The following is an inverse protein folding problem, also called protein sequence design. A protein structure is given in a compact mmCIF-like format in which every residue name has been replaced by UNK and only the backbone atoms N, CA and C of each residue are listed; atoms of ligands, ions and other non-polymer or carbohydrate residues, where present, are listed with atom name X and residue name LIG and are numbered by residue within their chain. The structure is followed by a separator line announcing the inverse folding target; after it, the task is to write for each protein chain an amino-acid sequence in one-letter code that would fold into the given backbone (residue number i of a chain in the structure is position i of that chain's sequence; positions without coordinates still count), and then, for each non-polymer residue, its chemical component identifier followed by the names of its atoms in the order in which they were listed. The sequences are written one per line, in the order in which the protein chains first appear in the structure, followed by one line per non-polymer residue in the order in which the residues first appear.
data_IF_440239082463
#
_entry.id   IF_440239082463
#
_cell.length_a   1.000
_cell.length_b   1.000
_cell.length_c   1.000
_cell.angle_alpha   90.00
_cell.angle_beta   90.00
_cell.angle_gamma   90.00
#
_symmetry.space_group_name_H-M   'P 1'
#
loop_
_entity.id
_entity.type
_entity.pdbx_description
1 polymer ?
#
# COMPACT_ATOMS: atom_id res chain seq x y z
N UNK A 1 -9.63 -24.81 12.72
CA UNK A 1 -8.89 -23.59 11.53
C UNK A 1 -8.91 -24.69 10.29
N UNK A 2 -8.94 -23.66 9.46
CA UNK A 2 -8.84 -24.50 7.86
C UNK A 2 -8.23 -25.16 7.31
N UNK A 3 -7.74 -25.83 6.50
CA UNK A 3 -7.16 -26.73 6.01
C UNK A 3 -7.11 -26.86 4.53
N UNK A 4 -6.02 -26.53 3.90
CA UNK A 4 -5.54 -26.91 2.53
C UNK A 4 -4.84 -28.28 2.11
N UNK A 5 -5.98 -29.15 1.81
CA UNK A 5 -5.35 -30.87 0.99
C UNK A 5 -5.09 -30.86 -0.24
N UNK A 6 -4.02 -31.08 -0.48
CA UNK A 6 -3.13 -31.32 -2.16
C UNK A 6 -2.99 -32.46 -2.26
N UNK A 7 -3.82 -32.78 -3.60
CA UNK A 7 -3.14 -34.46 -4.10
C UNK A 7 -2.03 -34.13 -5.06
N UNK A 8 -1.07 -34.62 -5.29
CA UNK A 8 0.32 -34.14 -6.16
C UNK A 8 -0.15 -34.87 -7.61
N UNK A 9 0.54 -34.07 -8.31
CA UNK A 9 0.32 -34.93 -9.67
C UNK A 9 0.16 -34.29 -11.14
N UNK A 10 -1.07 -33.28 -10.87
CA UNK A 10 -1.38 -32.43 -11.24
C UNK A 10 -0.49 -31.96 -12.32
N UNK A 11 -0.55 -31.33 -13.56
CA UNK A 11 0.42 -30.06 -14.41
C UNK A 11 -1.05 -28.95 -14.49
N UNK A 12 -0.81 -27.83 -14.26
CA UNK A 12 -1.22 -26.69 -14.49
C UNK A 12 -0.97 -26.11 -15.71
N UNK A 13 -2.65 -25.84 -16.08
CA UNK A 13 -2.60 -25.27 -17.46
C UNK A 13 -4.02 -24.05 -17.75
N UNK A 14 -3.70 -23.47 -18.49
CA UNK A 14 -5.19 -22.58 -18.02
C UNK A 14 -4.53 -20.85 -17.94
N UNK A 15 -5.34 -19.79 -17.61
CA UNK A 15 -5.82 -18.52 -17.60
C UNK A 15 -5.99 -18.12 -16.51
N UNK A 16 -5.78 -17.69 -15.54
CA UNK A 16 -6.14 -16.98 -14.11
C UNK A 16 -6.00 -15.22 -14.42
N UNK A 17 -7.19 -14.28 -13.54
CA UNK A 17 -6.93 -13.12 -13.62
C UNK A 17 -6.17 -12.76 -12.02
N UNK A 18 -5.22 -12.31 -12.19
CA UNK A 18 -4.57 -11.25 -10.86
C UNK A 18 -5.84 -10.52 -9.99
N UNK A 19 -5.79 -10.39 -8.38
CA UNK A 19 -6.28 -9.57 -8.16
C UNK A 19 -5.86 -8.65 -7.63
N UNK A 20 -6.66 -7.59 -7.02
CA UNK A 20 -5.96 -6.14 -6.93
C UNK A 20 -4.59 -6.47 -5.89
N UNK A 21 -3.33 -5.66 -5.97
CA UNK A 21 -2.89 -5.35 -4.89
C UNK A 21 -3.12 -5.11 -3.94
N UNK A 22 -2.75 -6.09 -2.68
CA UNK A 22 -2.78 -5.98 -1.34
C UNK A 22 -2.10 -4.93 -0.88
N UNK A 23 -1.05 -4.68 -1.01
CA UNK A 23 -0.12 -3.55 -0.50
C UNK A 23 -0.61 -2.53 -0.87
N UNK A 24 -0.71 -1.74 -2.33
CA UNK A 24 -1.12 -0.82 -2.47
C UNK A 24 -2.57 -0.66 -2.02
N UNK A 25 -3.56 -1.77 -2.45
CA UNK A 25 -4.96 -1.27 -1.59
C UNK A 25 -5.03 -0.91 -0.30
N UNK A 26 -3.52 -0.90 0.90
CA UNK A 26 -3.97 -0.86 2.00
C UNK A 26 -2.98 1.02 2.17
N UNK A 27 -2.30 1.04 1.27
CA UNK A 27 -2.06 2.48 1.62
C UNK A 27 -2.71 3.86 0.66
N UNK A 28 -3.72 2.58 -0.04
CA UNK A 28 -4.64 3.75 -0.85
C UNK A 28 -5.92 3.81 -0.39
N UNK A 29 -5.95 3.10 0.81
CA UNK A 29 -7.15 2.85 1.80
C UNK A 29 -6.74 4.00 2.96
N UNK A 30 -5.90 4.21 3.43
CA UNK A 30 -4.59 4.85 4.39
C UNK A 30 -5.15 6.26 3.54
N UNK A 31 -4.74 6.18 2.88
CA UNK A 31 -4.67 7.68 1.82
C UNK A 31 -6.03 8.52 1.96
N UNK A 32 -7.10 7.38 1.36
CA UNK A 32 -8.72 8.17 1.82
C UNK A 32 -8.95 9.14 2.85
N UNK A 33 -8.23 8.93 4.07
CA UNK A 33 -8.01 9.43 5.61
C UNK A 33 -7.80 11.27 4.66
N UNK A 34 -7.24 11.17 3.78
CA UNK A 34 -6.87 12.90 2.91
C UNK A 34 -7.90 13.50 2.56
N UNK A 35 -8.92 12.61 2.07
CA UNK A 35 -10.38 13.04 1.03
C UNK A 35 -11.13 14.14 1.73
N UNK A 36 -11.30 14.97 0.81
CA UNK A 36 -12.76 15.71 1.17
C UNK A 36 -13.76 14.92 0.11
N UNK A 37 -14.70 14.36 0.83
CA UNK A 37 -15.46 13.86 -0.11
C UNK A 37 -15.43 12.32 -0.83
N UNK A 38 -16.24 11.95 -1.10
CA UNK A 38 -16.37 10.38 -1.15
C UNK A 38 -14.97 9.78 -2.37
N UNK A 39 -14.48 8.63 -2.25
CA UNK A 39 -14.00 7.88 -2.78
C UNK A 39 -14.30 6.60 -3.06
N UNK A 40 -13.72 6.34 -3.97
CA UNK A 40 -13.87 4.42 -4.63
C UNK A 40 -12.98 3.79 -5.05
N UNK A 41 -12.64 3.27 -4.37
CA UNK A 41 -11.44 2.09 -4.98
C UNK A 41 -12.08 0.80 -5.14
N UNK A 42 -11.64 0.15 -6.80
CA UNK A 42 -12.00 -0.70 -7.30
C UNK A 42 -10.60 -1.65 -7.66
N UNK A 43 -11.28 -3.30 -7.78
CA UNK A 43 -10.36 -4.46 -7.67
C UNK A 43 -9.99 -4.33 -6.24
N UNK A 44 -10.38 -4.01 -5.24
CA UNK A 44 -9.71 -4.35 -3.99
C UNK A 44 -9.88 -6.16 -3.63
N UNK A 45 -8.58 -6.72 -3.55
CA UNK A 45 -9.20 -7.79 -3.08
C UNK A 45 -9.91 -8.23 -1.50
N UNK A 46 -10.42 -9.79 -1.35
CA UNK A 46 -10.97 -10.32 -0.21
C UNK A 46 -10.02 -10.69 0.66
N UNK A 47 -9.51 -9.91 1.41
CA UNK A 47 -8.40 -10.40 2.38
C UNK A 47 -8.42 -9.72 3.87
N UNK A 48 -8.30 -10.70 4.83
CA UNK A 48 -7.97 -10.43 6.40
C UNK A 48 -7.26 -8.76 6.26
N UNK A 49 -6.57 -8.64 5.93
CA UNK A 49 -6.05 -7.38 5.94
C UNK A 49 -6.66 -6.23 5.56
N UNK A 50 -7.30 -6.35 4.44
CA UNK A 50 -8.09 -5.36 3.88
C UNK A 50 -9.49 -5.07 4.64
N UNK A 51 -9.67 -6.20 5.36
CA UNK A 51 -11.13 -6.07 5.85
C UNK A 51 -10.67 -5.62 7.66
N UNK A 52 -9.71 -5.69 8.01
CA UNK A 52 -9.43 -5.07 9.47
C UNK A 52 -8.98 -3.50 9.05
N UNK A 53 -8.01 -3.04 7.82
CA UNK A 53 -8.26 -1.60 7.58
C UNK A 53 -9.62 -1.11 7.07
N UNK A 54 -10.08 -1.98 6.13
CA UNK A 54 -12.18 -1.21 6.92
C UNK A 54 -12.14 -0.84 7.99
N UNK A 55 -12.36 -1.90 8.91
CA UNK A 55 -12.77 -1.96 10.29
C UNK A 55 -12.04 -0.71 10.75
N UNK A 56 -10.36 -0.69 10.92
CA UNK A 56 -9.84 0.77 11.27
C UNK A 56 -10.30 2.19 11.25
N UNK A 57 -10.46 2.68 9.59
CA UNK A 57 -11.19 3.15 8.93
C UNK A 57 -12.56 3.86 9.47
N UNK A 58 -13.55 2.64 9.67
CA UNK A 58 -14.56 2.84 10.44
C UNK A 58 -14.17 3.96 12.00
N UNK A 59 -13.49 2.69 12.87
CA UNK A 59 -12.84 3.81 13.74
C UNK A 59 -12.35 4.68 14.00
N UNK A 60 -11.64 5.40 12.75
CA UNK A 60 -11.31 6.61 12.56
C UNK A 60 -12.37 7.76 11.97
N UNK A 61 -13.86 7.01 11.76
CA UNK A 61 -15.02 8.02 11.67
C UNK A 61 -15.39 7.97 10.10
N UNK A 62 -14.50 6.98 9.00
CA UNK A 62 -14.87 7.04 7.76
C UNK A 62 -15.68 5.64 7.67
N UNK A 63 -16.93 6.04 6.53
CA UNK A 63 -17.56 5.29 6.27
C UNK A 63 -16.58 4.56 4.97
N UNK A 64 -16.44 2.73 5.29
CA UNK A 64 -15.45 2.23 4.29
C UNK A 64 -16.11 1.29 4.17
N UNK A 65 -16.96 1.14 3.12
CA UNK A 65 -18.08 -0.37 2.86
C UNK A 65 -17.63 -0.67 1.96
N UNK A 66 -17.70 -2.03 2.05
CA UNK A 66 -17.62 -2.82 -0.12
C UNK A 66 -18.82 -2.74 -0.39
N UNK A 67 -19.31 -2.12 -1.85
CA UNK A 67 -20.33 -2.20 -2.71
C UNK A 67 -20.91 -3.45 -2.40
N UNK A 68 -22.17 -3.25 -2.43
CA UNK A 68 -23.11 -4.25 -1.96
C UNK A 68 -23.15 -5.38 -3.18
N UNK A 69 -23.16 -4.93 -4.32
CA UNK A 69 -22.97 -5.83 -6.04
C UNK A 69 -21.88 -6.36 -5.93
N UNK A 70 -20.98 -5.05 -5.95
CA UNK A 70 -19.49 -5.47 -6.60
C UNK A 70 -18.41 -5.70 -5.40
N UNK A 71 -18.38 -6.51 -5.12
CA UNK A 71 -17.52 -7.10 -3.39
C UNK A 71 -16.37 -6.63 -3.93
N UNK A 72 -15.29 -6.62 -4.81
CA UNK A 72 -14.09 -5.86 -5.19
C UNK A 72 -14.44 -4.32 -5.58
N UNK A 73 -15.18 -3.58 -4.98
CA UNK A 73 -15.40 -2.29 -4.83
C UNK A 73 -15.93 -1.86 -3.37
N UNK A 74 -15.08 -0.65 -2.60
CA UNK A 74 -14.72 0.15 -1.62
C UNK A 74 -15.36 1.63 -2.11
N UNK A 75 -16.41 1.95 -0.69
CA UNK A 75 -16.81 3.35 -1.14
C UNK A 75 -15.97 3.47 -0.27
N UNK A 76 -15.35 5.18 0.29
CA UNK A 76 -14.67 5.67 1.23
C UNK A 76 -15.15 6.99 1.56
N UNK A 77 -15.83 7.07 2.54
CA UNK A 77 -15.99 8.67 2.97
C UNK A 77 -15.81 9.14 4.20
N UNK A 78 -15.74 10.21 4.48
CA UNK A 78 -15.59 10.89 5.76
C UNK A 78 -17.48 10.80 6.54
N UNK A 79 -17.68 10.65 7.72
CA UNK A 79 -19.27 10.56 7.93
C UNK A 79 -18.91 11.93 9.32
N UNK A 80 -17.97 12.72 9.27
CA UNK A 80 -17.89 13.75 10.04
C UNK A 80 -16.82 13.88 10.62
N UNK A 81 -16.25 14.82 11.57
CA UNK A 81 -15.39 14.71 12.25
C UNK A 81 -14.12 13.20 12.24
N UNK A 82 -12.94 13.37 11.95
CA UNK A 82 -12.01 12.26 12.30
C UNK A 82 -11.37 12.20 13.42
N UNK A 83 -11.63 11.35 14.19
CA UNK A 83 -10.65 10.48 15.60
C UNK A 83 -9.40 10.10 15.15
N UNK A 84 -8.56 11.12 16.10
CA UNK A 84 -7.21 11.26 16.12
C UNK A 84 -6.48 9.73 16.54
N UNK A 85 -7.42 8.60 17.00
CA UNK A 85 -6.82 7.42 17.37
C UNK A 85 -6.92 6.28 16.78
N UNK A 86 -6.17 5.80 16.54
CA UNK A 86 -6.15 4.21 16.09
C UNK A 86 -6.07 3.26 17.00
N UNK A 87 -6.82 2.58 17.53
CA UNK A 87 -7.39 1.45 18.32
C UNK A 87 -6.22 0.22 18.71
N UNK A 88 -5.65 0.20 19.72
CA UNK A 88 -4.41 -0.81 19.81
C UNK A 88 -5.27 -2.86 19.45
N UNK A 89 -6.22 -2.76 19.92
CA UNK A 89 -6.81 -3.68 19.70
C UNK A 89 -7.55 -4.17 17.89
N UNK A 90 -7.46 -3.17 17.29
CA UNK A 90 -7.28 -3.46 15.70
C UNK A 90 -5.87 -2.97 15.13
N UNK A 91 -4.66 -2.20 15.55
CA UNK A 91 -3.81 -1.75 15.18
C UNK A 91 -2.90 -3.17 15.14
N UNK A 92 -3.30 -4.07 16.81
CA UNK A 92 -2.40 -5.35 16.85
C UNK A 92 -2.65 -6.61 15.67
N UNK A 93 -3.20 -6.46 15.02
CA UNK A 93 -4.09 -7.51 14.23
C UNK A 93 -3.30 -7.75 12.83
N UNK A 94 -3.09 -6.19 12.25
CA UNK A 94 -2.12 -6.05 11.30
C UNK A 94 -1.13 -4.66 11.47
N UNK A 95 0.26 -5.03 11.54
CA UNK A 95 1.13 -3.70 11.38
C UNK A 95 1.04 -2.91 9.92
N UNK A 96 -0.10 -3.31 9.31
CA UNK A 96 0.53 -1.94 8.22
C UNK A 96 -0.57 -0.99 8.84
N UNK A 97 -1.16 -1.31 9.55
CA UNK A 97 -1.96 -0.02 10.18
C UNK A 97 -1.77 1.39 10.71
N UNK A 98 -0.42 1.19 10.66
CA UNK A 98 0.51 2.02 11.47
C UNK A 98 0.62 2.99 10.05
N UNK A 99 0.55 3.04 9.19
CA UNK A 99 0.03 3.80 7.94
C UNK A 99 -0.91 4.79 8.02
N UNK A 100 -1.95 4.71 8.82
CA UNK A 100 -3.19 5.89 9.24
C UNK A 100 -2.53 6.95 9.83
N UNK A 101 -1.26 6.94 10.70
CA UNK A 101 -0.55 7.77 11.13
C UNK A 101 -0.49 9.36 10.68
N UNK A 102 0.56 9.40 9.35
CA UNK A 102 0.84 10.21 8.60
C UNK A 102 -0.26 10.77 8.21
N UNK A 103 -1.22 10.73 6.85
CA UNK A 103 -3.13 10.92 6.80
C UNK A 103 -3.56 11.65 7.76
N UNK A 104 -3.55 10.66 8.93
CA UNK A 104 -4.44 11.74 10.07
C UNK A 104 -3.20 12.47 10.75
N UNK A 105 -2.42 12.94 11.01
CA UNK A 105 -1.64 13.93 11.52
C UNK A 105 -1.54 15.25 10.60
N UNK A 106 -1.21 15.09 9.62
CA UNK A 106 -2.14 15.82 8.00
C UNK A 106 -3.19 16.58 7.95
N UNK A 107 -4.20 15.54 8.36
CA UNK A 107 -5.85 16.24 8.33
C UNK A 107 -6.26 16.69 9.53
N UNK A 108 -6.08 16.61 10.93
CA UNK A 108 -6.16 16.89 11.92
C UNK A 108 -5.25 17.71 12.85
N UNK A 109 -4.14 17.57 12.80
CA UNK A 109 -2.67 18.00 13.34
C UNK A 109 -2.48 17.37 14.56
N UNK A 110 -2.91 15.81 15.13
CA UNK A 110 -2.49 15.14 16.33
C UNK A 110 -3.28 13.60 15.46
N UNK A 111 -2.36 12.58 16.10
CA UNK A 111 -2.23 11.11 15.91
C UNK A 111 -1.98 10.78 16.74
N UNK A 112 -2.68 9.54 17.21
CA UNK A 112 -2.42 8.80 18.05
C UNK A 112 -2.89 7.27 17.38
N UNK A 113 -1.51 6.75 17.33
CA UNK A 113 -1.71 5.08 16.53
C UNK A 113 -0.53 3.98 17.85
N UNK A 114 -1.09 2.67 17.83
CA UNK A 114 -0.39 1.82 19.00
C UNK A 114 0.74 1.60 17.98
N UNK A 115 2.26 1.68 18.21
CA UNK A 115 3.42 0.88 17.72
C UNK A 115 3.04 -0.79 17.49
N UNK A 116 3.40 -0.96 16.47
CA UNK A 116 3.50 -2.04 15.94
C UNK A 116 4.52 -3.11 16.80
N UNK A 117 3.87 -4.12 17.70
CA UNK A 117 4.96 -4.90 18.25
C UNK A 117 5.88 -5.66 17.47
N UNK A 118 6.51 -7.01 18.12
CA UNK A 118 7.21 -8.08 17.22
C UNK A 118 6.66 -8.79 16.10
N UNK A 119 7.18 -9.08 14.90
CA UNK A 119 6.91 -9.52 13.96
C UNK A 119 7.58 -10.83 13.95
N UNK A 120 6.90 -12.04 13.68
CA UNK A 120 7.95 -13.38 13.69
C UNK A 120 8.57 -13.38 12.27
N UNK A 121 8.32 -12.60 11.42
CA UNK A 121 9.70 -12.64 9.51
C UNK A 121 11.10 -11.74 10.11
N UNK A 122 10.94 -10.88 11.01
CA UNK A 122 11.96 -9.83 11.80
C UNK A 122 12.09 -9.04 12.28
N UNK A 123 12.87 -8.41 12.99
CA UNK A 123 12.84 -6.60 13.70
C UNK A 123 12.31 -6.45 12.61
N UNK A 124 11.25 -5.60 12.65
CA UNK A 124 10.90 -4.11 11.78
C UNK A 124 10.27 -2.93 12.87
N UNK A 125 11.22 -1.78 12.88
CA UNK A 125 11.05 -0.95 13.45
C UNK A 125 10.24 0.07 13.12
N UNK A 126 9.80 1.25 13.66
CA UNK A 126 8.82 2.46 13.13
C UNK A 126 9.64 3.38 12.62
N UNK A 127 10.74 3.69 13.21
CA UNK A 127 11.95 5.13 13.01
C UNK A 127 12.10 5.67 12.29
N UNK A 128 12.02 5.12 10.80
CA UNK A 128 12.15 6.21 9.37
C UNK A 128 10.73 6.35 9.38
N UNK A 129 9.42 6.10 10.15
CA UNK A 129 8.21 6.91 9.80
C UNK A 129 8.28 8.04 10.55
N UNK A 130 8.74 8.04 11.96
CA UNK A 130 8.88 9.10 13.20
C UNK A 130 9.82 10.04 12.69
N UNK A 131 11.27 9.67 12.04
CA UNK A 131 12.17 10.73 11.34
C UNK A 131 11.68 10.95 10.36
N UNK A 132 10.61 11.10 9.63
CA UNK A 132 10.11 11.24 8.63
C UNK A 132 9.21 12.31 9.03
N UNK A 133 7.98 12.19 9.49
CA UNK A 133 7.13 12.72 10.65
C UNK A 133 7.56 13.99 11.23
N UNK A 134 8.87 13.82 12.11
CA UNK A 134 9.54 14.50 12.67
C UNK A 134 10.65 15.81 11.84
N UNK A 135 10.66 15.38 10.46
CA UNK A 135 11.52 16.45 9.68
C UNK A 135 10.38 17.48 9.03
N UNK A 136 9.26 16.46 9.17
CA UNK A 136 8.01 17.89 8.94
C UNK A 136 7.59 18.75 9.21
N UNK A 137 7.90 18.56 10.77
CA UNK A 137 7.87 19.43 12.14
C UNK A 137 7.08 18.56 13.51
N UNK A 138 6.49 17.75 12.85
CA UNK A 138 6.02 16.93 14.24
C UNK A 138 6.11 16.71 15.40
N UNK A 139 6.39 16.81 16.37
CA UNK A 139 6.52 16.31 17.51
C UNK A 139 6.38 14.73 17.69
N UNK A 140 7.09 13.98 18.33
CA UNK A 140 6.58 12.54 17.99
C UNK A 140 7.18 12.38 19.23
N UNK A 141 6.40 11.54 20.02
CA UNK A 141 6.44 10.72 21.38
C UNK A 141 6.23 9.08 21.00
N UNK A 142 6.55 8.39 22.24
CA UNK A 142 6.63 7.15 22.64
C UNK A 142 5.54 6.99 23.86
N UNK A 143 4.43 7.04 24.31
CA UNK A 143 3.62 6.70 25.40
C UNK A 143 2.59 5.55 25.80
N UNK A 144 2.94 4.93 26.58
CA UNK A 144 2.37 3.64 26.73
C UNK A 144 1.96 2.47 26.06
N UNK A 145 3.18 2.52 25.00
CA UNK A 145 3.18 1.41 23.80
C UNK A 145 2.16 2.15 22.33
N UNK A 146 1.79 3.44 22.76
CA UNK A 146 1.68 4.53 21.65
C UNK A 146 2.55 5.13 21.31
N UNK A 147 2.32 5.19 19.96
CA UNK A 147 3.28 6.26 19.10
C UNK A 147 2.20 7.81 18.85
N UNK A 148 2.30 9.10 19.47
CA UNK A 148 1.62 10.37 19.58
C UNK A 148 2.38 11.10 18.64
N UNK A 149 1.67 11.47 17.77
CA UNK A 149 2.12 12.80 16.75
C UNK A 149 0.93 14.14 16.65
N UNK A 150 2.18 15.12 17.12
CA UNK A 150 1.23 16.35 16.91
C UNK A 150 1.98 17.50 16.01
N UNK A 151 1.51 18.45 15.27
CA UNK A 151 1.48 19.28 14.66
C UNK A 151 0.43 20.53 14.75
N UNK A 152 0.85 21.65 14.66
CA UNK A 152 0.14 22.97 14.44
C UNK A 152 -0.53 22.84 13.00
N UNK A 153 1.03 22.51 12.19
CA UNK A 153 0.95 22.77 10.94
C UNK A 153 2.11 21.38 10.33
N UNK A 154 2.10 21.21 9.37
CA UNK A 154 3.27 20.45 8.92
C UNK A 154 4.13 21.11 7.63
N UNK A 155 5.00 21.15 7.96
CA UNK A 155 6.32 21.75 6.99
C UNK A 155 6.59 21.33 6.32
N UNK A 156 7.08 21.24 4.79
CA UNK A 156 7.80 20.78 3.98
C UNK A 156 9.45 20.81 4.46
N UNK A 157 10.17 19.49 4.29
CA UNK A 157 11.27 19.84 4.83
C UNK A 157 12.32 18.80 3.63
N UNK A 158 13.62 18.97 3.56
CA UNK A 158 14.26 17.61 2.95
C UNK A 158 15.05 17.07 3.98
N UNK A 159 14.77 15.79 3.89
CA UNK A 159 16.09 14.40 4.00
C UNK A 159 16.12 13.75 3.63
N UNK A 160 16.73 12.32 3.75
CA UNK A 160 16.79 11.00 3.57
C UNK A 160 16.46 10.01 4.79
N UNK A 161 16.15 8.95 4.15
CA UNK A 161 15.77 7.71 5.09
C UNK A 161 16.74 7.19 5.11
N UNK A 162 17.13 6.56 6.25
CA UNK A 162 18.15 5.71 6.51
C UNK A 162 18.45 4.26 6.15
N UNK A 163 17.47 3.84 6.02
CA UNK A 163 17.49 2.48 5.23
C UNK A 163 16.03 2.69 4.33
N UNK A 164 16.01 2.13 2.97
CA UNK A 164 14.73 2.02 2.84
C UNK A 164 13.60 1.52 3.26
N UNK A 165 12.71 2.15 3.11
CA UNK A 165 11.25 1.69 3.86
C UNK A 165 9.92 2.21 2.89
N UNK A 166 9.50 1.06 2.68
CA UNK A 166 8.11 1.16 1.37
C UNK A 166 6.68 1.58 2.65
N UNK A 167 6.58 1.44 3.83
CA UNK A 167 5.24 1.93 4.50
C UNK A 167 5.38 3.56 4.98
N UNK A 168 7.42 3.61 5.57
CA UNK A 168 8.02 4.44 6.12
C UNK A 168 7.90 5.85 4.78
N UNK A 169 8.22 5.66 3.62
CA UNK A 169 7.96 6.60 2.39
C UNK A 169 6.90 6.85 2.17
N UNK A 170 5.57 5.73 1.95
CA UNK A 170 3.89 5.74 1.80
C UNK A 170 3.65 6.71 3.10
N UNK A 171 3.70 6.82 4.39
CA UNK A 171 3.13 7.31 5.45
C UNK A 171 3.85 8.71 5.22
N UNK A 172 4.63 9.02 4.99
CA UNK A 172 5.19 10.42 5.03
C UNK A 172 4.98 11.04 3.52
N UNK A 173 4.90 10.32 2.58
CA UNK A 173 4.44 11.07 0.97
C UNK A 173 3.02 11.86 1.42
N UNK A 174 1.81 10.96 1.80
CA UNK A 174 0.87 10.92 2.65
C UNK A 174 0.55 12.12 3.12
N UNK A 175 1.58 12.31 4.48
CA UNK A 175 1.68 13.43 5.45
C UNK A 175 2.27 14.90 4.61
N UNK A 176 3.04 14.88 3.51
CA UNK A 176 3.72 15.25 3.02
C UNK A 176 2.94 16.11 1.96
N UNK A 177 1.78 15.87 1.47
CA UNK A 177 0.71 16.06 0.68
C UNK A 177 -0.39 17.02 0.63
N UNK A 178 -0.38 17.73 2.25
CA UNK A 178 -1.10 18.86 2.92
C UNK A 178 0.00 19.17 4.18
N UNK A 179 1.05 18.99 3.76
CA UNK A 179 1.85 20.45 4.61
C UNK A 179 2.66 21.55 3.95
N UNK A 180 2.66 22.68 4.60
CA UNK A 180 3.07 23.57 3.91
C UNK A 180 4.65 23.69 2.99
N UNK A 181 4.80 23.58 1.66
CA UNK A 181 5.64 24.33 0.65
C UNK A 181 5.96 22.53 0.47
N UNK A 182 7.37 23.05 0.19
CA UNK A 182 8.02 21.37 -0.47
C UNK A 182 8.50 20.43 0.20
N UNK A 183 8.70 19.65 0.21
CA UNK A 183 9.23 18.04 0.53
C UNK A 183 10.25 17.12 -0.13
N UNK A 184 11.07 17.13 -0.04
CA UNK A 184 12.14 16.13 -0.52
C UNK A 184 12.23 14.84 0.21
N UNK A 185 11.76 14.10 0.00
CA UNK A 185 12.74 12.76 0.30
C UNK A 185 13.31 11.82 -0.29
N UNK A 186 14.67 12.01 0.24
CA UNK A 186 16.04 10.94 -0.87
C UNK A 186 15.87 9.56 0.06
N UNK A 187 16.25 8.83 -0.97
CA UNK A 187 16.31 7.16 -0.46
C UNK A 187 15.27 6.78 -0.04
N UNK A 188 13.94 7.24 -1.13
CA UNK A 188 13.20 6.81 -1.38
C UNK A 188 12.90 5.44 -1.51
N UNK A 189 11.30 4.68 -1.03
CA UNK A 189 10.99 3.23 -1.76
C UNK A 189 10.61 3.47 -2.91
N UNK A 190 10.62 2.69 -4.11
CA UNK A 190 10.76 2.47 -5.53
C UNK A 190 9.84 1.63 -6.03
N UNK A 191 8.83 0.68 -4.66
CA UNK A 191 8.30 -0.49 -5.05
C UNK A 191 6.92 -0.07 -6.08
N UNK A 192 6.44 -0.42 -7.00
CA UNK A 192 5.57 -0.34 -7.39
C UNK A 192 4.12 0.36 -6.86
N UNK A 193 3.67 -0.40 -5.90
CA UNK A 193 2.68 -0.04 -4.78
C UNK A 193 3.01 1.87 -3.89
N UNK A 194 4.58 2.21 -4.14
CA UNK A 194 4.85 3.55 -4.08
C UNK A 194 4.49 4.68 -5.27
N UNK A 195 4.98 4.14 -6.39
CA UNK A 195 4.39 4.70 -7.47
C UNK A 195 2.54 4.73 -7.46
N UNK A 196 2.22 3.96 -7.30
CA UNK A 196 0.38 3.25 -7.37
C UNK A 196 -0.06 5.04 -6.25
N UNK A 197 0.25 4.85 -4.72
CA UNK A 197 0.32 5.60 -4.22
C UNK A 197 0.11 7.00 -4.52
N UNK A 198 1.42 7.12 -4.97
CA UNK A 198 1.45 8.91 -5.83
C UNK A 198 0.54 9.22 -6.80
N UNK A 199 0.24 8.08 -7.58
CA UNK A 199 -1.01 8.46 -8.58
C UNK A 199 -1.65 8.62 -8.87
N UNK A 200 -2.27 7.85 -7.28
CA UNK A 200 -3.89 7.93 -6.39
C UNK A 200 -3.99 9.37 -5.84
N UNK A 201 -2.55 10.13 -5.23
CA UNK A 201 -2.60 11.46 -4.50
C UNK A 201 -2.49 12.45 -5.48
N UNK A 202 -1.79 12.35 -7.10
CA UNK A 202 -1.97 13.19 -7.59
C UNK A 202 -3.56 13.25 -8.34
N UNK A 203 -4.00 12.07 -8.82
CA UNK A 203 -5.68 11.95 -8.84
C UNK A 203 -6.56 13.30 -7.89
N UNK A 204 -6.07 12.56 -7.02
CA UNK A 204 -6.68 13.68 -5.71
C UNK A 204 -6.42 15.18 -5.85
N UNK A 205 -5.27 15.74 -6.28
CA UNK A 205 -5.25 16.54 -6.73
C UNK A 205 -3.69 17.15 -6.01
N UNK A 206 -2.95 16.22 -5.51
CA UNK A 206 -1.76 16.82 -4.87
C UNK A 206 -0.59 16.74 -6.02
N UNK A 207 0.44 17.27 -5.45
CA UNK A 207 2.06 17.62 -6.60
C UNK A 207 2.78 16.98 -6.17
N UNK A 208 2.77 15.30 -6.73
CA UNK A 208 4.25 13.80 -6.08
C UNK A 208 4.69 13.84 -7.12
N UNK A 209 6.02 14.07 -7.28
CA UNK A 209 7.04 13.41 -8.21
C UNK A 209 8.20 12.72 -8.13
N UNK A 210 8.72 11.99 -8.72
CA UNK A 210 10.18 11.10 -9.05
C UNK A 210 9.12 10.09 -8.44
N UNK A 211 8.09 9.58 -7.74
CA UNK A 211 7.95 8.43 -7.39
C UNK A 211 8.78 7.16 -8.28
N UNK A 212 9.02 6.00 -7.63
CA UNK A 212 9.90 4.85 -8.51
C UNK A 212 11.22 5.16 -8.99
N UNK A 213 11.93 6.33 -8.24
CA UNK A 213 13.42 7.07 -8.13
C UNK A 213 13.62 6.94 -6.70
N UNK A 214 14.82 6.75 -6.55
CA UNK A 214 15.26 7.50 -5.11
C UNK A 214 14.93 8.84 -4.42
N UNK A 215 14.64 9.49 -5.12
CA UNK A 215 14.66 11.09 -4.73
C UNK A 215 12.58 11.38 -5.23
N UNK A 216 11.96 11.81 -4.36
CA UNK A 216 10.28 12.29 -4.36
C UNK A 216 10.27 12.88 -3.90
N UNK A 217 9.73 13.96 -4.67
CA UNK A 217 9.34 15.81 -4.21
C UNK A 217 7.89 15.67 -4.22
N UNK A 218 7.10 16.39 -2.92
CA UNK A 218 5.91 16.55 -2.79
C UNK A 218 5.46 17.97 -2.39
N UNK A 219 4.93 18.95 -3.41
CA UNK A 219 4.43 20.27 -3.02
C UNK A 219 3.36 19.92 -2.39
N UNK A 220 3.25 20.62 -1.31
CA UNK A 220 2.13 20.12 -0.44
C UNK A 220 0.75 20.90 -0.68
N UNK A 221 -0.37 20.89 -1.03
CA UNK A 221 -1.95 21.36 -1.02
C UNK A 221 -2.27 21.81 -0.26
N UNK A 222 -3.56 22.52 0.03
CA UNK A 222 -4.47 22.64 0.91
C UNK A 222 -5.66 21.82 1.22
N UNK A 223 -5.89 21.22 -0.19
CA UNK A 223 -6.77 19.99 0.14
C UNK A 223 -6.86 18.55 -1.15
N UNK A 224 -7.39 17.90 -0.52
CA UNK A 224 -7.50 16.81 -1.58
C UNK A 224 -8.68 16.28 -2.02
N UNK A 225 -9.53 15.82 -3.10
CA UNK A 225 -10.21 15.63 -3.13
C UNK A 225 -10.81 13.73 -3.32
N UNK A 226 -11.33 13.29 -2.94
CA UNK A 226 -12.12 11.63 -3.29
C UNK A 226 -12.37 11.51 -5.01
N UNK A 227 -11.51 10.20 -5.02
CA UNK A 227 -11.37 10.39 -6.48
C UNK A 227 -12.13 8.20 -6.75
N UNK A 228 -11.92 7.85 -8.23
CA UNK A 228 -12.36 6.75 -8.35
C UNK A 228 -11.40 6.18 -9.06
N UNK A 229 -10.50 4.84 -8.72
CA UNK A 229 -9.05 4.50 -8.70
C UNK A 229 -9.36 3.04 -8.48
N UNK A 230 -9.09 2.34 -9.70
CA UNK A 230 -8.81 0.79 -9.98
C UNK A 230 -7.56 0.01 -9.20
N UNK A 231 -7.60 -0.47 -8.25
CA UNK A 231 -6.02 -1.00 -7.72
C UNK A 231 -5.49 -1.80 -8.43
N UNK A 232 -4.23 -1.66 -9.03
CA UNK A 232 -3.22 -2.17 -9.82
C UNK A 232 -3.63 -3.90 -9.61
N UNK A 233 -2.59 -4.77 -10.65
CA UNK A 233 -2.68 -6.36 -10.21
C UNK A 233 -1.54 -6.50 -9.42
N UNK A 234 -2.02 -7.57 -8.39
CA UNK A 234 -1.03 -8.04 -7.21
C UNK A 234 -0.01 -8.40 -8.03
N UNK A 235 1.30 -8.37 -8.16
CA UNK A 235 2.14 -9.03 -8.54
C UNK A 235 3.35 -9.72 -8.15
N UNK A 236 2.80 -10.08 -6.33
CA UNK A 236 2.95 -11.47 -5.61
C UNK A 236 2.38 -12.57 -5.66
N UNK A 237 1.22 -12.04 -6.06
CA UNK A 237 0.22 -13.16 -6.59
C UNK A 237 0.43 -13.97 -7.43
N UNK A 238 0.57 -12.89 -8.83
CA UNK A 238 1.25 -13.12 -10.11
C UNK A 238 2.25 -14.00 -10.25
N UNK A 239 3.22 -13.43 -9.78
CA UNK A 239 4.15 -14.59 -9.30
C UNK A 239 4.44 -15.73 -9.11
N UNK A 240 3.22 -15.59 -8.00
CA UNK A 240 3.26 -17.21 -7.20
C UNK A 240 2.21 -18.12 -7.94
N UNK A 241 1.29 -17.41 -8.99
CA UNK A 241 1.12 -18.41 -9.44
C UNK A 241 1.99 -18.79 -11.09
N UNK A 242 2.46 -18.16 -11.67
CA UNK A 242 3.09 -18.72 -12.84
C UNK A 242 4.28 -19.61 -12.09
N UNK A 243 4.89 -19.63 -10.45
CA UNK A 243 5.76 -20.21 -10.30
C UNK A 243 4.88 -21.58 -10.26
N UNK A 244 3.67 -21.49 -9.71
CA UNK A 244 3.16 -22.90 -9.28
C UNK A 244 3.02 -23.72 -11.14
N UNK A 245 2.89 -22.88 -11.75
CA UNK A 245 2.75 -23.16 -13.52
C UNK A 245 4.50 -23.56 -13.92
N UNK A 246 5.06 -23.40 -13.31
CA UNK A 246 6.43 -23.56 -13.80
C UNK A 246 6.83 -24.49 -12.94
N UNK A 247 6.93 -25.36 -11.76
CA UNK A 247 7.41 -25.94 -10.95
C UNK A 247 6.03 -27.30 -11.55
N UNK A 248 5.05 -26.67 -11.97
CA UNK A 248 4.35 -28.06 -12.17
C UNK A 248 4.54 -28.80 -13.72
N UNK A 249 5.54 -28.00 -14.46
CA UNK A 249 5.65 -28.54 -15.90
C UNK A 249 4.78 -27.71 -16.47
N UNK A 250 3.77 -26.68 -16.29
CA UNK A 250 2.73 -26.29 -17.10
C UNK A 250 2.66 -25.32 -17.89
N UNK A 251 1.23 -24.58 -18.22
CA UNK A 251 1.07 -23.75 -18.96
C UNK A 251 0.08 -22.66 -18.72
N UNK A 252 0.98 -21.55 -17.77
CA UNK A 252 -0.28 -21.09 -17.27
C UNK A 252 0.01 -19.59 -17.57
N UNK A 253 -0.88 -18.60 -17.66
CA UNK A 253 -1.27 -17.17 -18.12
C UNK A 253 -1.90 -16.41 -16.96
N UNK A 254 -0.96 -15.36 -16.16
CA UNK A 254 -1.86 -14.68 -15.28
C UNK A 254 -1.76 -12.91 -16.17
N UNK A 255 -3.55 -12.73 -15.91
CA UNK A 255 -3.78 -11.45 -16.85
C UNK A 255 -3.74 -10.76 -15.42
N UNK A 256 -4.20 -9.33 -16.00
CA UNK A 256 -4.42 -8.09 -15.33
C UNK A 256 -3.11 -7.63 -14.50
N UNK A 257 -1.94 -8.11 -14.84
CA UNK A 257 -0.34 -7.39 -14.21
C UNK A 257 0.28 -7.08 -15.21
N UNK A 258 0.62 -5.90 -14.62
CA UNK A 258 1.76 -5.41 -15.67
C UNK A 258 3.40 -6.10 -15.27
N UNK A 259 3.24 -6.82 -16.29
CA UNK A 259 4.95 -7.22 -16.52
C UNK A 259 6.55 -6.79 -15.88
N UNK A 260 6.35 -5.04 -16.24
CA UNK A 260 7.42 -4.09 -16.03
C UNK A 260 7.22 -3.98 -14.56
N UNK A 261 6.28 -4.61 -13.74
CA UNK A 261 6.45 -4.62 -12.01
C UNK A 261 6.86 -5.90 -11.88
N UNK A 262 7.33 -6.81 -12.90
CA UNK A 262 7.99 -8.13 -12.26
C UNK A 262 9.55 -8.55 -12.97
N UNK A 263 10.41 -7.45 -13.49
CA UNK A 263 11.25 -7.92 -14.52
C UNK A 263 12.14 -9.01 -13.53
N UNK A 264 12.57 -8.28 -12.35
CA UNK A 264 14.01 -9.23 -11.76
C UNK A 264 13.42 -10.56 -11.60
N UNK A 265 11.62 -10.79 -11.28
CA UNK A 265 11.25 -12.13 -10.70
C UNK A 265 11.36 -12.90 -11.98
N UNK A 266 10.95 -12.84 -13.68
CA UNK A 266 10.55 -12.69 -14.55
C UNK A 266 11.98 -13.28 -15.03
N UNK A 267 12.81 -12.72 -14.74
CA UNK A 267 14.15 -13.31 -14.92
C UNK A 267 15.10 -14.49 -14.64
N UNK A 268 14.78 -14.23 -13.19
CA UNK A 268 14.76 -15.60 -12.48
C UNK A 268 14.46 -16.98 -12.86
N UNK A 269 13.04 -16.42 -13.35
CA UNK A 269 11.63 -17.74 -14.05
C UNK A 269 12.58 -18.08 -15.40
N UNK A 270 13.26 -17.25 -16.11
CA UNK A 270 13.58 -18.03 -17.32
C UNK A 270 14.72 -18.27 -17.23
N UNK A 271 16.04 -17.67 -16.36
CA UNK A 271 17.31 -18.51 -15.68
C UNK A 271 16.46 -20.08 -15.88
N UNK A 272 15.37 -20.48 -15.20
CA UNK A 272 15.20 -21.94 -14.48
C UNK A 272 14.70 -22.61 -15.92
N UNK A 273 14.79 -22.45 -17.35
CA UNK A 273 14.65 -22.90 -18.65
C UNK A 273 13.17 -22.80 -18.79
N UNK A 274 12.23 -22.27 -17.83
CA UNK A 274 10.64 -21.55 -18.22
C UNK A 274 11.07 -20.73 -19.37
N UNK A 275 9.60 -20.80 -20.13
CA UNK A 275 9.33 -20.23 -21.15
C UNK A 275 8.58 -18.72 -20.51
N UNK A 276 8.79 -17.50 -20.99
CA UNK A 276 8.33 -16.71 -20.18
C UNK A 276 8.00 -15.51 -21.54
N UNK A 277 6.67 -15.17 -21.39
CA UNK A 277 5.82 -14.59 -22.73
C UNK A 277 4.75 -13.48 -21.89
N UNK A 278 5.79 -12.13 -22.60
CA UNK A 278 4.57 -11.10 -21.65
C UNK A 278 3.89 -10.01 -22.97
N UNK A 279 2.98 -9.95 -22.43
CA UNK A 279 1.42 -8.84 -23.02
C UNK A 279 1.81 -7.11 -22.51
N UNK A 280 1.00 -6.66 -22.74
CA UNK A 280 0.53 -5.24 -22.20
C UNK A 280 0.11 -5.80 -21.00
N UNK A 281 -0.91 -6.40 -20.40
CA UNK A 281 -1.41 -7.06 -19.27
C UNK A 281 -1.46 -8.31 -18.45
N UNK A 282 -0.36 -9.18 -19.06
CA UNK A 282 -0.19 -10.05 -18.62
C UNK A 282 0.90 -11.13 -18.97
N UNK A 283 1.24 -12.12 -18.43
CA UNK A 283 2.46 -13.02 -18.16
C UNK A 283 2.00 -14.01 -18.51
N UNK A 284 2.75 -15.21 -19.46
CA UNK A 284 2.04 -16.57 -19.55
C UNK A 284 3.94 -17.18 -19.34
N UNK A 285 3.74 -18.50 -18.67
CA UNK A 285 5.10 -19.19 -18.13
C UNK A 285 4.70 -20.93 -18.70
N UNK A 286 5.40 -21.01 -19.15
CA UNK A 286 5.50 -22.61 -20.23
C UNK A 286 6.93 -23.26 -19.19
N UNK A 287 6.59 -24.54 -19.11
CA UNK A 287 7.50 -25.52 -19.42
C UNK A 287 7.90 -25.78 -20.50
N UNK A 288 9.74 -24.94 -20.88
CA UNK A 288 10.57 -24.89 -21.77
C UNK A 288 10.84 -26.60 -21.84
N UNK A 289 11.37 -26.96 -23.07
CA UNK A 289 11.54 -28.58 -23.85
C UNK A 289 12.86 -29.26 -22.86
N UNK A 290 12.79 -28.95 -22.10
CA UNK A 290 14.42 -29.30 -21.54
C UNK A 290 14.41 -29.85 -20.24
#
# INVERSE_FOLDING_TARGET
MDRIVVEGGARLAGEVQASGSKNSCLALLAASILAEGPSVLRNVPRLRDVDAMLELLGALGLAAERDPVEENVVRIEARGALQPEAPYEIVRKMRASFMVLGPLLARVGHARVSEPGGCAIGVRPVDQHLKGLSALGAKVGLEHGYVEAAARRLDGARFAFDVVTVNGTQNVMMAASLARGETVIENAAREPEVVELADFLNRMGADVRGAGSDRLVIRGVSRLRGVDHTVSGDRIEAGTLLLAGAVTRGDVTVRGVDPANMESMLDKLRETGTEVETSADSVRARAGDR
#
